data_IF_921489321168
#
_entry.id   IF_921489321168
#
_cell.length_a   1.000
_cell.length_b   1.000
_cell.length_c   1.000
_cell.angle_alpha   90.00
_cell.angle_beta   90.00
_cell.angle_gamma   90.00
#
_symmetry.space_group_name_H-M   'P 1'
#
loop_
_entity.id
_entity.type
_entity.pdbx_description
1 polymer ?
#
# COMPACT_ATOMS: atom_id res chain seq x y z
N UNK A 1 11.99 55.39 -25.85
CA UNK A 1 12.45 55.77 -24.38
C UNK A 1 13.40 55.58 -23.58
N UNK A 2 14.90 55.45 -23.73
CA UNK A 2 15.79 56.30 -23.12
C UNK A 2 16.64 55.43 -21.87
N UNK A 3 17.86 54.57 -22.72
CA UNK A 3 18.66 54.41 -22.25
C UNK A 3 19.09 54.70 -20.52
N UNK A 4 20.36 53.14 -20.32
CA UNK A 4 21.17 53.17 -18.66
C UNK A 4 22.52 54.50 -18.75
N UNK A 5 22.18 54.22 -17.24
CA UNK A 5 23.55 54.87 -16.61
C UNK A 5 24.67 54.15 -15.72
N UNK A 6 25.95 54.25 -15.95
CA UNK A 6 26.60 53.67 -15.49
C UNK A 6 27.32 54.47 -14.34
N UNK A 7 28.67 53.59 -13.39
CA UNK A 7 29.56 54.08 -13.25
C UNK A 7 30.27 53.63 -12.03
N UNK A 8 31.61 53.34 -11.72
CA UNK A 8 32.70 53.32 -12.25
C UNK A 8 33.52 52.95 -11.44
N UNK A 9 35.36 52.13 -12.18
CA UNK A 9 36.31 51.61 -11.19
C UNK A 9 36.96 52.51 -10.68
N UNK A 10 38.50 51.83 -9.89
CA UNK A 10 39.69 52.18 -10.64
C UNK A 10 40.36 50.63 -10.11
N UNK A 11 41.39 50.14 -11.14
CA UNK A 11 42.88 50.34 -11.60
C UNK A 11 43.56 50.09 -10.67
N UNK A 12 44.84 49.18 -11.20
CA UNK A 12 46.25 49.48 -10.83
C UNK A 12 46.70 48.07 -11.70
N UNK A 13 47.43 48.17 -12.57
CA UNK A 13 48.65 47.40 -12.86
C UNK A 13 49.75 48.00 -12.51
N UNK A 14 51.54 47.45 -12.34
CA UNK A 14 52.27 47.98 -13.16
C UNK A 14 53.36 46.66 -13.91
N UNK A 15 53.88 47.41 -14.66
CA UNK A 15 54.71 46.59 -16.01
C UNK A 15 56.57 46.35 -15.38
N UNK A 16 57.21 45.74 -16.41
CA UNK A 16 58.30 46.05 -17.06
C UNK A 16 59.42 45.00 -15.91
N UNK A 17 60.27 44.44 -16.20
CA UNK A 17 61.92 44.28 -16.95
C UNK A 17 62.55 43.21 -17.38
N UNK A 18 62.88 43.63 -18.63
CA UNK A 18 64.36 43.46 -19.16
C UNK A 18 65.02 41.87 -19.28
N UNK A 19 64.98 41.46 -20.72
CA UNK A 19 65.78 41.31 -21.58
C UNK A 19 67.54 41.05 -21.37
N UNK A 20 68.40 40.02 -21.79
CA UNK A 20 69.59 40.01 -21.92
C UNK A 20 70.15 38.44 -22.25
N UNK A 21 70.06 38.03 -23.50
CA UNK A 21 71.04 37.10 -24.17
C UNK A 21 72.75 37.43 -23.83
N UNK A 22 73.55 36.14 -24.12
CA UNK A 22 75.20 36.35 -23.99
C UNK A 22 75.05 34.89 -25.08
N UNK A 23 76.40 35.45 -25.84
CA UNK A 23 76.78 34.05 -26.47
C UNK A 23 78.29 33.46 -26.45
N UNK A 24 78.26 32.41 -26.92
CA UNK A 24 79.34 31.61 -27.71
C UNK A 24 81.16 31.74 -27.17
N UNK A 25 82.02 30.95 -26.92
CA UNK A 25 82.17 30.51 -27.94
C UNK A 25 83.02 28.90 -28.37
N UNK A 26 82.96 28.68 -29.32
CA UNK A 26 83.34 27.70 -30.40
C UNK A 26 84.57 27.86 -30.71
N UNK A 27 85.69 26.57 -30.63
CA UNK A 27 86.99 26.18 -31.68
C UNK A 27 87.68 25.07 -31.15
N UNK A 28 88.20 24.10 -31.92
CA UNK A 28 87.86 23.69 -33.28
C UNK A 28 88.51 21.99 -33.17
N UNK A 29 88.06 21.81 -34.46
CA UNK A 29 87.97 20.26 -35.08
C UNK A 29 88.97 19.47 -35.12
N UNK A 30 89.36 18.10 -34.38
CA UNK A 30 90.01 17.16 -34.99
C UNK A 30 89.70 15.98 -35.62
N UNK A 31 90.04 15.43 -36.69
CA UNK A 31 89.46 14.44 -37.69
C UNK A 31 89.81 13.11 -37.06
N UNK A 32 89.76 12.08 -36.65
CA UNK A 32 90.26 11.03 -36.46
C UNK A 32 89.56 9.55 -36.87
N UNK A 33 89.35 9.03 -38.13
CA UNK A 33 88.88 7.74 -38.72
C UNK A 33 89.37 6.70 -37.88
N UNK A 34 88.53 6.15 -37.13
CA UNK A 34 88.82 4.38 -37.31
C UNK A 34 87.51 3.38 -37.78
N UNK A 35 87.63 2.82 -38.32
CA UNK A 35 86.91 1.69 -38.78
C UNK A 35 86.78 0.65 -37.30
N UNK A 36 85.46 0.13 -36.72
CA UNK A 36 85.68 -0.50 -35.90
C UNK A 36 84.07 -1.45 -35.65
N UNK A 37 83.67 -2.54 -36.27
CA UNK A 37 82.73 -3.53 -36.45
C UNK A 37 81.55 -3.28 -35.83
N UNK A 38 80.11 -3.55 -35.81
CA UNK A 38 79.42 -3.97 -34.66
C UNK A 38 79.14 -5.26 -34.14
N UNK A 39 79.52 -4.88 -32.68
CA UNK A 39 79.34 -5.75 -31.66
C UNK A 39 77.97 -5.82 -30.84
N UNK A 40 77.26 -6.60 -31.55
CA UNK A 40 75.84 -7.23 -31.11
C UNK A 40 76.04 -7.33 -29.79
N UNK A 41 75.54 -6.83 -29.06
CA UNK A 41 75.37 -6.75 -27.55
C UNK A 41 73.56 -7.18 -27.46
N UNK A 42 73.53 -8.30 -26.95
CA UNK A 42 71.78 -8.65 -26.67
C UNK A 42 71.40 -7.84 -25.42
N UNK A 43 70.38 -6.90 -26.35
CA UNK A 43 69.31 -6.01 -25.34
C UNK A 43 68.71 -7.24 -24.76
N UNK A 44 68.80 -7.53 -23.23
CA UNK A 44 68.29 -8.13 -22.43
C UNK A 44 67.12 -6.87 -22.15
N UNK A 45 65.90 -6.80 -23.01
CA UNK A 45 64.91 -6.16 -22.13
C UNK A 45 64.16 -7.04 -20.96
N UNK A 46 64.31 -5.86 -20.07
CA UNK A 46 63.55 -6.88 -18.71
C UNK A 46 62.47 -6.91 -18.89
N UNK A 47 61.74 -7.90 -18.67
CA UNK A 47 60.25 -7.57 -18.80
C UNK A 47 59.47 -7.05 -17.43
N UNK A 48 58.80 -6.03 -17.59
CA UNK A 48 58.32 -5.71 -16.21
C UNK A 48 57.44 -6.84 -15.42
N UNK A 49 57.56 -6.37 -14.33
CA UNK A 49 56.79 -7.35 -13.20
C UNK A 49 55.16 -7.58 -13.90
N UNK A 50 54.51 -6.81 -14.58
CA UNK A 50 53.19 -6.81 -15.14
C UNK A 50 53.14 -7.82 -16.24
N UNK A 51 54.40 -7.60 -16.93
CA UNK A 51 54.74 -8.61 -17.96
C UNK A 51 54.85 -9.99 -17.97
N UNK A 52 55.73 -10.13 -16.77
CA UNK A 52 56.26 -11.73 -16.32
C UNK A 52 54.84 -11.94 -15.40
N UNK A 53 53.58 -11.53 -14.97
CA UNK A 53 52.50 -11.79 -14.66
C UNK A 53 51.56 -12.26 -15.96
N UNK A 54 51.45 -11.63 -16.80
CA UNK A 54 50.39 -11.47 -18.15
C UNK A 54 50.95 -13.17 -18.51
N UNK A 55 52.30 -13.28 -18.85
CA UNK A 55 52.59 -14.02 -19.26
C UNK A 55 52.65 -15.91 -18.44
N UNK A 56 52.82 -15.04 -17.25
CA UNK A 56 52.74 -16.43 -16.60
C UNK A 56 51.27 -16.58 -16.48
N UNK A 57 50.24 -16.45 -16.24
CA UNK A 57 49.21 -16.24 -15.97
C UNK A 57 48.73 -17.15 -17.48
N UNK A 58 48.94 -16.82 -19.01
CA UNK A 58 48.85 -17.24 -20.12
C UNK A 58 49.32 -18.92 -20.23
N UNK A 59 50.62 -18.93 -19.89
CA UNK A 59 51.63 -20.03 -19.99
C UNK A 59 50.37 -21.24 -18.54
N UNK A 60 50.51 -20.51 -17.63
CA UNK A 60 49.29 -21.68 -16.58
C UNK A 60 47.71 -22.07 -17.09
N UNK A 61 47.21 -20.92 -17.68
CA UNK A 61 46.12 -20.85 -18.19
C UNK A 61 45.96 -22.64 -19.16
N UNK A 62 46.96 -22.20 -20.41
CA UNK A 62 47.08 -23.61 -21.24
C UNK A 62 47.64 -24.90 -20.39
N UNK A 63 48.87 -25.17 -20.02
CA UNK A 63 48.91 -26.41 -18.98
C UNK A 63 47.74 -26.71 -18.21
N UNK A 64 46.83 -25.59 -17.58
CA UNK A 64 45.76 -26.07 -16.29
C UNK A 64 44.45 -26.72 -17.82
N UNK A 65 44.01 -26.11 -18.30
CA UNK A 65 43.44 -26.36 -19.74
C UNK A 65 43.41 -27.88 -20.03
N UNK A 66 44.75 -28.51 -20.54
CA UNK A 66 45.70 -29.91 -21.18
C UNK A 66 44.95 -30.67 -19.62
N UNK A 67 45.75 -30.26 -18.97
CA UNK A 67 45.74 -31.17 -17.09
C UNK A 67 43.92 -31.62 -17.07
N UNK A 68 42.89 -30.58 -16.98
CA UNK A 68 41.83 -30.44 -15.89
C UNK A 68 40.79 -30.23 -17.20
N UNK A 69 40.81 -30.54 -18.11
CA UNK A 69 39.66 -30.21 -19.12
C UNK A 69 38.10 -30.26 -18.72
N UNK A 70 37.83 -30.93 -17.61
CA UNK A 70 36.36 -30.91 -17.11
C UNK A 70 36.24 -30.27 -15.75
N UNK A 71 37.31 -30.53 -15.46
CA UNK A 71 37.07 -29.51 -14.00
C UNK A 71 37.46 -28.04 -13.92
N UNK A 72 38.20 -27.26 -14.72
CA UNK A 72 38.48 -25.89 -15.38
C UNK A 72 36.89 -25.67 -15.29
N UNK A 73 36.52 -25.93 -16.29
CA UNK A 73 35.26 -25.14 -16.80
C UNK A 73 33.99 -25.21 -15.79
N UNK A 74 34.29 -26.39 -15.31
CA UNK A 74 33.42 -26.39 -13.68
C UNK A 74 33.19 -25.00 -13.03
N UNK A 75 34.84 -24.86 -12.67
CA UNK A 75 34.99 -24.49 -11.47
C UNK A 75 34.89 -23.25 -11.83
N UNK A 76 35.18 -22.55 -12.99
CA UNK A 76 34.70 -21.51 -13.49
C UNK A 76 33.59 -21.16 -13.91
N UNK A 77 32.48 -22.20 -13.76
CA UNK A 77 31.26 -22.15 -14.24
C UNK A 77 30.67 -21.89 -12.83
N UNK A 78 31.27 -22.48 -11.58
CA UNK A 78 30.67 -22.29 -10.05
C UNK A 78 31.35 -21.03 -9.20
N UNK A 79 32.39 -20.64 -9.81
CA UNK A 79 33.22 -19.80 -9.45
C UNK A 79 32.09 -18.39 -9.85
N UNK A 80 31.33 -17.97 -10.83
CA UNK A 80 30.59 -17.40 -11.81
C UNK A 80 29.05 -17.29 -11.41
N UNK A 81 28.61 -18.48 -10.66
CA UNK A 81 27.15 -18.04 -9.91
C UNK A 81 27.32 -17.69 -8.66
N UNK A 82 28.59 -18.60 -7.99
CA UNK A 82 28.58 -17.89 -6.67
C UNK A 82 28.39 -16.31 -6.36
N UNK A 83 29.55 -16.05 -7.23
CA UNK A 83 29.93 -14.33 -7.94
C UNK A 83 27.58 -13.52 -7.80
N UNK A 84 27.72 -14.56 -9.25
CA UNK A 84 25.83 -13.70 -9.47
C UNK A 84 25.09 -14.03 -8.12
N UNK A 85 25.33 -15.12 -7.44
CA UNK A 85 24.45 -15.43 -6.26
C UNK A 85 24.75 -14.10 -5.13
N UNK A 86 26.07 -14.02 -4.68
CA UNK A 86 26.42 -12.83 -4.20
C UNK A 86 25.94 -11.64 -4.36
N UNK A 87 26.04 -11.50 -5.54
CA UNK A 87 25.44 -10.03 -6.35
C UNK A 87 23.74 -9.49 -5.94
N UNK A 88 23.64 -10.73 -6.55
CA UNK A 88 21.94 -10.73 -6.17
C UNK A 88 21.62 -10.55 -4.62
N UNK A 89 22.31 -11.37 -4.11
CA UNK A 89 21.70 -10.97 -2.64
C UNK A 89 22.44 -9.51 -2.06
N UNK A 90 23.46 -9.01 -2.56
CA UNK A 90 23.87 -8.06 -2.30
C UNK A 90 22.58 -6.38 -2.94
N UNK A 91 22.24 -6.81 -3.81
CA UNK A 91 21.34 -5.82 -4.46
C UNK A 91 19.97 -6.01 -4.73
N UNK A 92 19.84 -7.28 -3.63
CA UNK A 92 18.27 -7.25 -3.27
C UNK A 92 18.26 -6.41 -1.47
N UNK A 93 19.71 -6.67 -0.88
CA UNK A 93 19.56 -6.14 0.35
C UNK A 93 19.90 -4.72 0.51
N UNK A 94 20.18 -3.91 -0.62
CA UNK A 94 20.43 -2.48 -0.99
C UNK A 94 19.15 -2.13 -1.65
N UNK A 95 18.71 -2.56 -2.15
CA UNK A 95 17.18 -2.23 -2.84
C UNK A 95 15.79 -2.31 -2.48
N UNK A 96 15.78 -3.57 -1.41
CA UNK A 96 14.82 -4.04 -0.71
C UNK A 96 14.97 -3.59 0.62
N UNK A 97 15.71 -4.27 1.25
CA UNK A 97 15.58 -4.51 2.68
C UNK A 97 16.11 -3.01 3.09
N UNK A 98 17.02 -2.45 2.29
CA UNK A 98 17.86 -0.93 3.18
C UNK A 98 16.68 -0.19 3.52
N UNK A 99 15.58 0.32 1.97
CA UNK A 99 14.83 1.22 2.09
C UNK A 99 13.67 0.64 3.06
N UNK A 100 13.59 -0.32 3.43
CA UNK A 100 12.17 -0.73 4.63
C UNK A 100 12.54 -0.43 5.85
N UNK A 101 13.46 -0.12 6.45
CA UNK A 101 14.12 0.04 8.04
C UNK A 101 14.70 1.48 7.95
N UNK A 102 14.67 1.81 6.72
CA UNK A 102 15.45 3.35 6.78
C UNK A 102 14.65 4.35 7.55
N UNK A 103 13.76 4.35 7.91
CA UNK A 103 12.58 5.46 9.06
C UNK A 103 13.04 4.59 10.66
N UNK A 104 13.72 3.75 11.09
CA UNK A 104 14.03 3.05 12.10
C UNK A 104 15.25 3.70 12.21
N UNK A 105 15.71 4.05 13.47
CA UNK A 105 17.21 3.76 14.25
C UNK A 105 17.81 2.25 14.08
N UNK A 106 18.77 2.54 13.66
CA UNK A 106 19.48 1.29 13.39
C UNK A 106 19.21 -0.03 14.19
N UNK A 107 19.23 0.62 15.90
CA UNK A 107 19.38 -0.57 16.71
C UNK A 107 17.92 -1.42 16.63
N UNK A 108 16.90 -0.08 16.43
CA UNK A 108 15.47 -0.96 16.03
C UNK A 108 15.27 -1.86 15.11
N UNK A 109 15.70 -1.46 13.66
CA UNK A 109 16.00 -2.03 12.63
C UNK A 109 16.40 -3.40 12.59
N UNK A 110 17.42 -3.19 13.85
CA UNK A 110 18.14 -5.24 13.76
C UNK A 110 17.08 -5.29 14.75
N UNK A 111 16.85 -5.55 15.75
CA UNK A 111 15.85 -6.00 16.70
C UNK A 111 14.29 -6.24 15.26
N UNK A 112 13.92 -5.38 14.73
CA UNK A 112 12.68 -5.35 14.01
C UNK A 112 13.24 -7.14 12.83
N UNK A 113 14.30 -6.78 12.52
CA UNK A 113 14.94 -7.68 11.24
C UNK A 113 14.39 -9.16 11.78
N UNK A 114 15.04 -9.45 13.30
CA UNK A 114 14.83 -10.60 13.83
C UNK A 114 13.57 -11.02 14.67
N UNK A 115 13.01 -10.02 14.82
CA UNK A 115 11.41 -10.19 15.01
C UNK A 115 10.38 -10.60 13.61
N UNK A 116 10.70 -10.01 12.81
CA UNK A 116 10.47 -10.18 11.05
C UNK A 116 11.18 -11.94 10.70
N UNK A 117 11.85 -12.14 10.78
CA UNK A 117 12.57 -13.36 10.95
C UNK A 117 12.04 -14.66 11.24
N UNK A 118 11.10 -14.26 12.70
CA UNK A 118 10.28 -15.28 13.81
C UNK A 118 8.72 -15.33 13.29
N UNK A 119 8.49 -14.08 12.27
CA UNK A 119 7.21 -14.18 12.22
C UNK A 119 7.26 -14.93 10.78
N UNK A 120 8.03 -14.23 9.76
CA UNK A 120 7.62 -14.96 8.04
C UNK A 120 8.73 -15.73 7.87
N UNK A 121 9.50 -16.35 8.42
CA UNK A 121 10.51 -17.06 8.02
C UNK A 121 10.47 -18.73 8.64
N UNK A 122 10.92 -18.34 10.44
CA UNK A 122 10.51 -19.93 11.15
C UNK A 122 9.53 -18.74 12.19
N UNK A 123 8.18 -19.23 11.97
CA UNK A 123 7.47 -18.64 12.49
C UNK A 123 7.34 -19.01 14.44
N UNK A 124 7.77 -18.66 15.10
CA UNK A 124 8.11 -18.83 16.34
C UNK A 124 7.30 -17.53 17.55
N UNK A 125 6.09 -17.48 17.52
CA UNK A 125 5.69 -16.32 18.55
C UNK A 125 6.36 -15.93 19.58
N UNK A 126 7.28 -16.68 20.57
CA UNK A 126 7.53 -16.39 21.97
C UNK A 126 9.16 -15.25 21.55
N UNK A 127 9.46 -15.66 20.37
CA UNK A 127 11.02 -15.20 20.12
C UNK A 127 10.57 -14.17 19.11
N UNK A 128 9.59 -14.10 18.50
CA UNK A 128 9.16 -13.03 17.61
C UNK A 128 8.90 -11.88 18.73
N UNK A 129 7.91 -12.36 19.85
CA UNK A 129 7.24 -11.37 20.66
C UNK A 129 8.58 -10.88 21.77
N UNK A 130 9.26 -12.04 21.67
CA UNK A 130 10.76 -10.65 22.39
C UNK A 130 11.30 -9.44 21.52
N UNK A 131 11.39 -10.24 20.49
CA UNK A 131 11.93 -9.34 19.89
C UNK A 131 11.26 -7.83 18.85
N UNK A 132 9.96 -7.90 19.21
CA UNK A 132 9.26 -6.72 18.87
C UNK A 132 9.37 -5.96 19.94
N UNK A 133 9.08 -6.70 21.10
CA UNK A 133 9.07 -5.64 22.61
C UNK A 133 10.98 -5.19 22.45
N UNK A 134 11.45 -6.00 22.94
CA UNK A 134 12.89 -4.66 22.26
C UNK A 134 13.04 -3.81 21.09
N UNK A 135 12.40 -3.90 20.55
CA UNK A 135 12.61 -2.82 19.08
C UNK A 135 11.36 -1.81 19.84
N UNK A 136 10.56 -1.79 20.63
CA UNK A 136 9.61 -1.37 20.92
C UNK A 136 10.50 -0.62 22.29
N UNK A 137 10.81 -0.85 22.96
CA UNK A 137 11.78 -0.89 24.30
C UNK A 137 13.22 0.34 23.53
N UNK A 138 14.00 -0.33 22.61
CA UNK A 138 15.13 0.66 21.89
C UNK A 138 14.32 1.87 21.26
N UNK A 139 12.97 1.63 20.79
CA UNK A 139 12.93 2.25 20.12
C UNK A 139 11.92 3.90 20.98
N UNK A 140 11.91 3.48 22.49
CA UNK A 140 11.52 4.83 22.99
C UNK A 140 12.53 4.82 24.09
N UNK A 141 13.93 4.25 23.88
CA UNK A 141 14.95 5.03 24.74
C UNK A 141 15.40 5.70 23.17
N UNK A 142 15.31 5.45 21.95
CA UNK A 142 16.06 6.58 20.68
C UNK A 142 14.84 7.40 21.18
N UNK A 143 13.91 7.89 21.45
CA UNK A 143 13.33 8.92 21.44
C UNK A 143 12.25 8.79 20.47
N UNK A 144 11.28 7.58 19.54
CA UNK A 144 10.55 7.61 18.79
C UNK A 144 9.33 7.84 19.17
N UNK A 145 8.59 8.76 18.76
CA UNK A 145 7.05 9.80 19.39
C UNK A 145 6.29 7.84 19.42
N UNK A 146 5.61 7.30 20.71
CA UNK A 146 4.87 6.37 20.97
C UNK A 146 3.61 6.26 19.82
N UNK A 147 3.18 7.55 18.76
CA UNK A 147 1.97 7.45 18.27
C UNK A 147 2.80 8.17 16.57
N UNK A 148 4.37 7.82 16.83
CA UNK A 148 4.46 7.74 15.52
C UNK A 148 4.03 6.63 14.34
N UNK A 149 3.95 6.77 13.09
CA UNK A 149 3.75 5.91 12.24
C UNK A 149 4.31 4.31 12.50
N UNK A 150 5.85 4.41 12.68
CA UNK A 150 6.51 3.37 12.91
C UNK A 150 6.35 2.62 13.86
N UNK A 151 6.20 3.08 15.30
CA UNK A 151 5.78 2.88 16.43
C UNK A 151 4.74 1.70 16.54
N UNK A 152 3.41 2.75 16.25
CA UNK A 152 1.96 1.82 16.11
C UNK A 152 2.00 1.02 15.17
N UNK A 153 2.73 1.01 14.27
CA UNK A 153 3.04 -0.16 13.21
C UNK A 153 3.44 -1.42 14.02
N UNK A 154 4.51 -1.48 14.29
CA UNK A 154 5.37 -2.26 15.35
C UNK A 154 4.29 -3.13 16.04
N UNK A 155 2.92 -2.28 16.57
CA UNK A 155 2.71 -2.92 17.71
C UNK A 155 0.86 -3.66 16.32
N UNK A 156 0.70 -3.38 15.26
CA UNK A 156 0.00 -3.71 14.74
C UNK A 156 0.33 -5.07 13.69
N UNK A 157 1.89 -5.15 13.55
CA UNK A 157 2.34 -6.36 12.76
C UNK A 157 2.98 -7.54 14.41
N UNK A 158 2.69 -6.74 15.45
CA UNK A 158 2.84 -8.30 16.72
C UNK A 158 1.53 -8.58 16.85
N UNK A 159 0.37 -7.30 16.77
CA UNK A 159 -1.47 -8.38 16.50
C UNK A 159 -1.46 -9.40 15.01
N UNK A 160 -0.69 -9.07 14.06
CA UNK A 160 -0.50 -9.98 12.85
C UNK A 160 0.04 -11.34 12.67
N UNK A 161 1.13 -11.25 14.00
CA UNK A 161 2.06 -12.14 13.66
C UNK A 161 1.26 -13.05 14.93
N UNK A 162 0.51 -12.54 16.17
CA UNK A 162 0.31 -13.59 17.17
C UNK A 162 -1.11 -14.39 15.74
N UNK A 163 -2.35 -13.68 15.10
CA UNK A 163 -3.36 -14.23 14.04
C UNK A 163 -2.40 -15.64 13.45
N UNK A 164 -1.54 -15.01 12.80
CA UNK A 164 -0.90 -16.28 11.97
C UNK A 164 -0.31 -17.37 12.40
N UNK A 165 -0.57 -17.26 13.84
CA UNK A 165 0.22 -18.38 14.85
C UNK A 165 -1.03 -18.81 15.20
N UNK A 166 -2.06 -18.69 14.89
CA UNK A 166 -3.38 -19.00 15.22
C UNK A 166 -3.62 -18.42 16.96
N UNK A 167 -3.11 -17.63 17.52
CA UNK A 167 -3.55 -16.99 18.29
C UNK A 167 -4.77 -15.77 19.04
N UNK A 168 -5.03 -15.97 17.54
CA UNK A 168 -6.22 -15.00 17.04
C UNK A 168 -6.84 -13.92 18.63
N UNK A 169 -7.02 -14.81 20.10
CA UNK A 169 -7.42 -14.22 21.07
C UNK A 169 -6.33 -13.19 21.29
N UNK A 170 -5.46 -13.20 21.35
CA UNK A 170 -3.75 -12.74 22.19
C UNK A 170 -3.58 -11.68 21.11
N UNK A 171 -4.24 -11.75 19.67
CA UNK A 171 -3.83 -10.52 18.42
C UNK A 171 -4.96 -9.21 18.54
N UNK A 172 -6.26 -9.90 18.94
CA UNK A 172 -7.47 -8.98 19.27
C UNK A 172 -6.65 -7.71 20.63
N UNK A 173 -6.38 -8.48 21.78
CA UNK A 173 -6.45 -8.21 22.78
C UNK A 173 -5.25 -6.95 22.59
N UNK A 174 -4.03 -6.84 21.72
CA UNK A 174 -3.18 -6.12 21.56
C UNK A 174 -3.87 -5.21 20.66
N UNK A 175 -4.71 -5.47 19.58
CA UNK A 175 -5.07 -4.52 18.92
C UNK A 175 -6.21 -3.45 19.54
N UNK A 176 -7.08 -4.15 20.42
CA UNK A 176 -7.65 -3.39 21.50
C UNK A 176 -6.92 -2.26 22.50
N UNK A 177 -6.01 -2.74 22.48
CA UNK A 177 -4.84 -2.15 23.86
C UNK A 177 -4.33 -1.04 22.80
N UNK A 178 -3.77 -1.20 21.43
CA UNK A 178 -3.46 -0.35 20.61
C UNK A 178 -4.26 0.76 20.64
N UNK A 179 -5.58 0.30 20.13
CA UNK A 179 -6.79 1.41 19.78
C UNK A 179 -6.83 2.30 21.27
N UNK A 180 -7.52 1.54 22.10
CA UNK A 180 -7.74 2.38 23.32
C UNK A 180 -6.15 3.36 23.66
N UNK A 181 -5.26 2.88 23.80
CA UNK A 181 -3.95 3.99 23.52
C UNK A 181 -4.18 5.21 22.38
N UNK A 182 -4.34 4.92 21.06
CA UNK A 182 -4.81 5.96 20.21
C UNK A 182 -5.92 7.10 20.46
N UNK A 183 -6.78 6.25 20.68
CA UNK A 183 -8.07 6.97 21.14
C UNK A 183 -7.61 7.92 22.46
N UNK A 184 -7.46 7.70 22.97
CA UNK A 184 -6.50 8.27 24.07
C UNK A 184 -5.70 9.41 23.69
N UNK A 185 -5.23 9.30 22.68
CA UNK A 185 -3.87 10.37 22.08
C UNK A 185 -4.89 11.59 21.47
N UNK A 186 -6.14 10.79 20.74
CA UNK A 186 -6.83 11.65 20.01
C UNK A 186 -7.76 12.72 20.54
N UNK A 187 -7.80 12.12 21.93
CA UNK A 187 -8.66 12.66 22.80
C UNK A 187 -8.34 13.67 23.77
N UNK A 188 -6.65 13.84 23.20
CA UNK A 188 -5.69 14.56 24.28
C UNK A 188 -5.68 13.91 25.92
N UNK A 189 -6.30 13.09 25.89
CA UNK A 189 -6.60 12.41 27.53
C UNK A 189 -5.07 11.71 27.58
N UNK A 190 -4.37 11.25 26.72
CA UNK A 190 -2.45 10.74 27.00
C UNK A 190 -1.70 11.04 25.79
N UNK A 191 -0.60 11.27 26.21
CA UNK A 191 0.74 11.94 25.43
C UNK A 191 1.56 11.10 25.09
N UNK A 192 0.95 9.65 25.84
CA UNK A 192 2.32 8.53 25.37
C UNK A 192 2.73 8.78 27.28
N UNK A 193 2.54 9.38 27.88
CA UNK A 193 3.37 9.61 29.51
C UNK A 193 2.98 8.06 29.88
N UNK A 194 1.66 7.34 29.55
CA UNK A 194 1.83 5.87 30.09
C UNK A 194 2.78 4.97 29.23
N UNK A 195 3.22 5.08 28.57
CA UNK A 195 3.54 4.14 27.51
C UNK A 195 5.31 4.09 28.03
N UNK A 196 5.10 2.98 29.27
CA UNK A 196 6.18 2.63 29.72
C UNK A 196 7.10 3.44 30.40
N UNK A 197 6.96 4.64 31.28
CA UNK A 197 7.70 4.95 32.34
C UNK A 197 8.83 6.07 31.76
N UNK A 198 8.56 6.27 30.48
CA UNK A 198 9.74 7.86 30.51
C UNK A 198 8.58 8.82 30.70
N UNK A 199 9.07 9.72 31.43
CA UNK A 199 8.92 10.94 31.85
C UNK A 199 9.77 12.10 30.76
N UNK A 200 8.96 12.55 29.85
CA UNK A 200 9.40 13.44 28.56
C UNK A 200 9.79 14.36 29.53
N UNK A 201 11.38 14.82 29.62
CA UNK A 201 11.58 15.80 30.36
C UNK A 201 11.10 17.20 30.57
N UNK A 202 10.34 17.63 31.29
CA UNK A 202 9.85 19.09 31.10
C UNK A 202 10.50 20.31 31.20
N UNK A 203 11.68 20.11 29.80
CA UNK A 203 12.46 21.63 29.73
C UNK A 203 12.53 21.19 28.64
N UNK A 204 11.64 22.05 27.63
CA UNK A 204 11.75 22.54 26.29
C UNK A 204 11.26 24.36 26.51
N UNK A 205 11.62 25.31 25.23
CA UNK A 205 11.43 26.31 25.26
C UNK A 205 10.53 26.02 24.53
N UNK A 206 9.53 27.71 24.54
CA UNK A 206 8.49 27.63 23.63
C UNK A 206 8.42 27.26 22.45
N UNK A 207 9.49 27.41 21.47
CA UNK A 207 9.46 26.98 19.84
C UNK A 207 9.39 25.19 19.37
N UNK A 208 10.25 24.95 20.13
CA UNK A 208 10.05 23.45 20.56
C UNK A 208 8.75 22.60 21.03
N UNK A 209 8.49 23.23 21.63
CA UNK A 209 6.62 22.99 22.33
C UNK A 209 5.86 23.07 20.83
N UNK A 210 6.07 24.26 20.47
CA UNK A 210 4.85 24.31 19.11
C UNK A 210 5.38 23.57 18.12
N UNK A 211 6.74 22.86 17.90
CA UNK A 211 7.02 21.85 16.95
C UNK A 211 6.32 20.62 17.26
N UNK A 212 6.50 20.57 18.73
CA UNK A 212 5.98 18.83 18.84
C UNK A 212 4.11 19.16 18.88
N UNK A 213 3.56 20.16 19.18
CA UNK A 213 2.29 20.15 19.09
C UNK A 213 1.55 20.30 17.59
N UNK A 214 2.79 20.76 16.89
CA UNK A 214 2.31 20.93 15.41
C UNK A 214 2.67 19.19 14.92
N UNK A 215 3.46 18.39 15.73
CA UNK A 215 3.85 17.25 14.69
C UNK A 215 2.85 16.49 15.29
N UNK A 216 2.53 16.43 16.70
CA UNK A 216 1.43 15.69 17.43
C UNK A 216 0.01 16.18 16.79
N UNK A 217 -0.07 17.11 16.29
CA UNK A 217 -1.31 17.57 15.20
C UNK A 217 -1.10 16.97 13.84
N UNK A 218 -0.24 16.57 13.40
CA UNK A 218 0.19 15.57 11.95
C UNK A 218 0.14 14.65 12.26
N UNK A 219 0.17 13.75 13.22
CA UNK A 219 0.24 12.57 13.76
C UNK A 219 -1.29 11.83 14.06
N UNK A 220 -1.91 12.84 14.73
CA UNK A 220 -3.52 12.64 14.64
C UNK A 220 -4.14 11.78 13.58
N UNK A 221 -4.29 12.36 12.64
CA UNK A 221 -4.59 11.80 11.69
C UNK A 221 -4.18 10.23 10.88
N UNK A 222 -2.78 10.61 11.26
CA UNK A 222 -1.84 8.92 10.35
C UNK A 222 -2.68 7.96 11.86
N UNK A 223 -2.80 8.07 13.13
CA UNK A 223 -3.15 7.09 13.85
C UNK A 223 -4.61 6.99 14.12
N UNK A 224 -5.25 7.80 13.68
CA UNK A 224 -6.86 7.80 13.46
C UNK A 224 -7.61 6.95 12.43
N UNK A 225 -6.27 7.56 11.34
CA UNK A 225 -6.66 6.27 10.19
C UNK A 225 -6.40 5.08 10.64
N UNK A 226 -5.36 4.48 11.04
CA UNK A 226 -4.96 3.45 11.65
C UNK A 226 -6.09 2.81 12.81
N UNK A 227 -6.42 3.51 13.21
CA UNK A 227 -7.82 3.27 14.16
C UNK A 227 -8.96 2.90 14.08
N UNK A 228 -9.04 3.36 12.63
CA UNK A 228 -10.21 2.61 11.59
C UNK A 228 -10.46 1.25 11.38
N UNK A 229 -8.61 1.24 10.96
CA UNK A 229 -8.06 -0.26 10.44
C UNK A 229 -7.93 -0.96 11.16
N UNK A 230 -7.84 -0.89 12.87
CA UNK A 230 -7.59 -1.94 13.87
C UNK A 230 -9.42 -2.17 13.93
N UNK A 231 -10.25 -1.17 13.80
CA UNK A 231 -11.74 -1.46 14.13
C UNK A 231 -11.66 -2.31 13.26
N UNK A 232 -11.96 -1.99 11.95
CA UNK A 232 -11.87 -3.03 11.17
C UNK A 232 -11.29 -4.77 10.99
N UNK A 233 -10.23 -4.53 11.20
CA UNK A 233 -9.44 -5.76 11.82
C UNK A 233 -9.93 -6.70 12.98
N UNK A 234 -10.30 -6.05 13.93
CA UNK A 234 -11.34 -6.70 15.23
C UNK A 234 -12.41 -6.89 14.53
N UNK A 235 -13.27 -6.25 13.91
CA UNK A 235 -14.25 -7.03 13.37
C UNK A 235 -14.21 -8.30 13.18
N UNK A 236 -13.26 -8.41 11.77
CA UNK A 236 -12.67 -9.62 10.67
C UNK A 236 -12.94 -10.48 12.06
N UNK A 237 -11.73 -10.41 12.66
CA UNK A 237 -11.48 -11.35 14.17
C UNK A 237 -12.40 -11.83 15.42
N UNK A 238 -13.10 -10.95 15.65
CA UNK A 238 -14.55 -11.48 16.23
C UNK A 238 -14.96 -12.25 15.32
N UNK A 239 -15.29 -12.00 13.98
CA UNK A 239 -16.61 -13.22 13.30
C UNK A 239 -15.64 -14.13 12.05
N UNK A 240 -14.34 -14.25 12.93
CA UNK A 240 -13.23 -15.68 12.61
C UNK A 240 -13.68 -17.11 13.06
N UNK A 241 -13.65 -17.61 12.59
CA UNK A 241 -14.31 -19.10 12.97
C UNK A 241 -13.61 -19.41 14.62
N UNK A 242 -12.63 -18.48 14.91
CA UNK A 242 -11.77 -19.22 16.38
C UNK A 242 -12.41 -18.46 17.75
N UNK A 243 -13.09 -17.27 17.12
CA UNK A 243 -14.05 -16.29 18.25
C UNK A 243 -15.35 -16.03 18.35
N UNK A 244 -15.98 -16.41 17.32
CA UNK A 244 -17.27 -16.37 16.84
C UNK A 244 -18.52 -15.40 17.83
N UNK A 245 -17.90 -14.32 18.25
CA UNK A 245 -18.22 -13.11 19.05
C UNK A 245 -18.76 -12.17 17.57
N UNK A 246 -20.13 -12.34 17.40
CA UNK A 246 -20.82 -11.60 15.87
C UNK A 246 -21.24 -10.05 16.49
N UNK A 247 -21.25 -9.76 17.71
CA UNK A 247 -22.02 -8.65 18.51
C UNK A 247 -20.96 -8.02 18.46
N UNK A 248 -19.47 -8.30 18.88
CA UNK A 248 -18.44 -7.46 18.46
C UNK A 248 -18.19 -6.87 17.73
N UNK A 249 -18.13 -7.74 16.83
CA UNK A 249 -17.89 -8.01 15.32
C UNK A 249 -18.63 -6.76 14.67
N UNK A 250 -20.01 -6.50 14.69
CA UNK A 250 -20.57 -5.60 14.48
C UNK A 250 -20.19 -4.27 15.18
N UNK A 251 -20.54 -4.29 16.72
CA UNK A 251 -19.55 -3.09 17.31
C UNK A 251 -17.89 -2.47 16.70
N UNK A 252 -17.72 -3.54 16.53
CA UNK A 252 -15.82 -2.83 15.77
C UNK A 252 -16.55 -2.20 14.25
N UNK A 253 -17.25 -2.78 13.54
CA UNK A 253 -18.06 -2.15 12.18
C UNK A 253 -18.33 -0.72 12.60
N UNK A 254 -19.31 -0.75 13.68
CA UNK A 254 -20.08 0.24 13.80
C UNK A 254 -18.92 1.58 14.72
N UNK A 255 -17.98 1.19 15.31
CA UNK A 255 -16.86 1.91 15.67
C UNK A 255 -16.22 2.44 14.45
N UNK A 256 -15.89 1.59 13.55
CA UNK A 256 -14.86 2.12 12.26
C UNK A 256 -15.55 3.26 11.71
N UNK A 257 -16.65 2.82 11.52
CA UNK A 257 -17.62 3.62 10.55
C UNK A 257 -18.44 5.50 11.44
N UNK A 258 -18.51 5.15 12.91
CA UNK A 258 -18.53 6.80 13.25
C UNK A 258 -17.72 7.07 13.39
N UNK A 259 -16.00 6.43 13.70
CA UNK A 259 -14.94 7.52 13.89
C UNK A 259 -14.88 8.01 11.61
N UNK A 260 -14.82 7.50 10.98
CA UNK A 260 -14.86 7.77 9.74
C UNK A 260 -15.89 9.03 9.52
N UNK A 261 -17.29 8.73 9.89
CA UNK A 261 -18.22 10.26 9.61
C UNK A 261 -17.90 11.25 10.74
N UNK A 262 -17.61 10.95 11.66
CA UNK A 262 -16.97 12.25 12.99
C UNK A 262 -16.21 12.73 12.57
N UNK A 263 -14.95 12.51 11.82
CA UNK A 263 -13.73 13.04 11.39
C UNK A 263 -13.98 13.57 9.99
N UNK A 264 -15.50 12.82 8.76
CA UNK A 264 -15.34 13.30 7.68
C UNK A 264 -15.88 14.72 8.10
N UNK A 265 -16.88 15.03 9.41
CA UNK A 265 -17.89 15.75 9.65
C UNK A 265 -16.77 17.01 10.16
N UNK A 266 -16.01 16.17 10.75
CA UNK A 266 -14.78 17.64 11.20
C UNK A 266 -14.25 18.31 10.60
N UNK A 267 -13.72 17.86 9.15
CA UNK A 267 -13.00 17.97 8.29
C UNK A 267 -13.61 18.80 7.72
N UNK A 268 -14.92 18.99 7.26
CA UNK A 268 -15.64 19.56 6.63
C UNK A 268 -16.04 21.34 7.04
N UNK A 269 -16.16 20.94 8.59
CA UNK A 269 -16.70 22.43 9.40
C UNK A 269 -15.59 22.86 9.58
N UNK A 270 -14.09 22.52 9.22
CA UNK A 270 -12.79 23.13 9.43
C UNK A 270 -12.40 23.67 8.12
N UNK A 271 -13.19 22.92 6.41
CA UNK A 271 -12.57 23.75 5.44
C UNK A 271 -11.80 22.45 5.21
N UNK A 272 -11.26 21.32 5.70
CA UNK A 272 -9.76 20.33 5.73
C UNK A 272 -10.49 19.51 4.15
N UNK A 273 -9.23 18.94 3.68
CA UNK A 273 -9.97 17.95 2.34
C UNK A 273 -10.57 16.50 3.59
N UNK A 274 -11.78 16.16 2.95
CA UNK A 274 -12.87 15.02 3.10
C UNK A 274 -11.91 13.58 2.43
N UNK A 275 -11.40 13.57 1.78
CA UNK A 275 -10.50 12.80 1.11
C UNK A 275 -8.72 12.88 0.92
N UNK A 276 -8.30 11.75 1.36
CA UNK A 276 -6.82 11.92 0.93
C UNK A 276 -6.36 12.20 -0.54
N UNK A 277 -5.69 13.68 -0.74
CA UNK A 277 -5.80 13.88 -2.16
C UNK A 277 -4.68 12.92 -3.02
N UNK A 278 -5.41 12.96 -3.76
CA UNK A 278 -4.71 11.83 -5.60
C UNK A 278 -3.42 11.80 -5.45
N UNK A 279 -2.70 12.88 -5.39
CA UNK A 279 -0.85 12.99 -5.38
C UNK A 279 -0.21 12.02 -4.59
N UNK A 280 0.81 11.65 -5.60
CA UNK A 280 1.40 10.72 -5.12
C UNK A 280 2.58 10.68 -4.20
N UNK A 281 3.18 12.11 -3.82
CA UNK A 281 4.07 12.39 -2.92
C UNK A 281 3.17 13.28 -1.97
N UNK A 282 1.93 13.34 -1.77
CA UNK A 282 1.06 14.05 -0.96
C UNK A 282 0.13 12.94 0.11
N UNK A 283 0.66 11.66 1.17
CA UNK A 283 0.01 11.35 1.34
C UNK A 283 -0.79 11.73 2.36
N UNK A 284 -1.54 13.02 2.63
CA UNK A 284 -2.44 13.12 3.94
C UNK A 284 -2.66 12.02 4.50
N UNK A 285 -2.78 12.25 5.80
CA UNK A 285 -2.43 11.18 6.76
C UNK A 285 -3.49 10.37 7.38
N UNK A 286 -4.66 11.13 6.61
CA UNK A 286 -6.23 10.63 6.45
C UNK A 286 -6.61 9.92 5.91
N UNK A 287 -7.80 8.93 5.75
CA UNK A 287 -8.53 8.10 4.65
C UNK A 287 -9.17 8.72 3.18
N UNK A 288 -8.87 7.91 2.70
CA UNK A 288 -9.40 8.54 0.82
C UNK A 288 -10.96 8.32 0.86
N UNK A 289 -11.59 8.53 0.14
CA UNK A 289 -12.92 8.40 0.34
C UNK A 289 -13.50 6.75 -0.40
N UNK A 290 -12.37 6.43 -1.06
CA UNK A 290 -12.71 4.93 -1.32
C UNK A 290 -12.55 3.85 -0.20
N UNK A 291 -11.53 4.39 1.14
CA UNK A 291 -11.51 3.79 2.34
C UNK A 291 -12.21 3.97 3.08
N UNK A 292 -12.86 5.08 3.23
CA UNK A 292 -14.21 5.59 3.75
C UNK A 292 -15.75 4.57 3.30
N UNK A 293 -15.97 4.39 2.55
CA UNK A 293 -16.63 3.84 1.19
C UNK A 293 -16.54 2.07 1.62
N UNK A 294 -15.24 1.63 1.50
CA UNK A 294 -15.22 0.16 1.80
C UNK A 294 -15.78 0.20 3.49
N UNK A 295 -15.44 1.21 4.44
CA UNK A 295 -15.75 0.95 6.13
C UNK A 295 -17.54 0.62 5.92
N UNK A 296 -17.79 1.84 5.24
CA UNK A 296 -19.30 1.77 4.79
C UNK A 296 -20.38 0.72 4.45
N UNK A 297 -19.32 0.18 3.67
CA UNK A 297 -19.95 -1.04 2.79
C UNK A 297 -20.23 -2.40 3.19
N UNK A 298 -18.91 -2.60 4.06
CA UNK A 298 -18.87 -3.70 5.04
C UNK A 298 -19.59 -3.72 6.46
N UNK A 299 -20.02 -2.87 6.89
CA UNK A 299 -20.67 -2.60 7.32
C UNK A 299 -22.16 -2.79 6.97
N UNK A 300 -22.33 -2.43 5.92
CA UNK A 300 -24.02 -2.42 5.16
C UNK A 300 -23.78 -4.01 4.68
N UNK A 301 -22.86 -4.60 4.44
CA UNK A 301 -23.06 -6.19 4.16
C UNK A 301 -23.39 -7.16 4.95
N UNK A 302 -22.59 -6.41 6.04
CA UNK A 302 -23.49 -7.26 7.54
C UNK A 302 -24.53 -7.26 7.61
N UNK A 303 -25.17 -5.79 7.79
CA UNK A 303 -26.90 -5.97 7.78
C UNK A 303 -27.48 -6.10 6.99
N UNK A 304 -26.52 -6.27 5.26
CA UNK A 304 -27.37 -7.17 4.47
C UNK A 304 -27.79 -8.91 4.90
N UNK A 305 -26.55 -9.14 5.37
CA UNK A 305 -26.49 -10.55 5.82
C UNK A 305 -27.29 -10.48 6.83
N UNK A 306 -27.79 -9.96 7.61
CA UNK A 306 -28.78 -10.38 8.76
C UNK A 306 -30.35 -9.74 8.00
N UNK A 307 -30.36 -9.34 7.29
CA UNK A 307 -31.69 -9.15 6.39
C UNK A 307 -31.98 -7.92 7.55
N UNK A 308 -31.23 -6.41 7.52
CA UNK A 308 -31.50 -5.09 7.78
C UNK A 308 -31.06 -4.56 7.43
N UNK A 309 -32.34 -4.82 6.35
CA UNK A 309 -32.06 -3.58 4.87
C UNK A 309 -32.14 -2.09 5.23
N UNK A 310 -32.84 -2.07 6.28
CA UNK A 310 -33.22 -0.32 7.09
C UNK A 310 -31.91 -0.13 7.48
N UNK A 311 -30.91 -1.12 7.72
CA UNK A 311 -29.76 -0.10 8.43
C UNK A 311 -28.84 0.02 7.32
N UNK A 312 -29.07 -1.14 6.24
CA UNK A 312 -27.54 -1.12 4.94
C UNK A 312 -28.20 -0.36 4.09
N UNK A 313 -29.23 -0.14 3.73
CA UNK A 313 -29.37 1.18 2.30
C UNK A 313 -28.75 2.58 2.44
N UNK A 314 -28.66 2.70 3.95
CA UNK A 314 -28.59 4.42 4.18
C UNK A 314 -26.78 4.11 4.35
N UNK A 315 -26.39 3.14 4.57
CA UNK A 315 -24.42 3.15 4.39
C UNK A 315 -24.20 2.86 3.03
N UNK A 316 -24.93 2.11 2.40
CA UNK A 316 -24.70 2.15 0.93
C UNK A 316 -25.09 3.14 -0.19
N UNK A 317 -25.98 3.63 0.19
CA UNK A 317 -26.39 5.31 -0.10
C UNK A 317 -25.07 6.34 0.03
N UNK A 318 -24.67 6.33 1.39
CA UNK A 318 -23.60 7.21 1.90
C UNK A 318 -22.21 7.32 0.86
N UNK A 319 -22.21 5.51 0.73
CA UNK A 319 -20.95 5.39 0.40
C UNK A 319 -20.87 5.52 -1.20
N UNK A 320 -21.93 5.62 -1.60
CA UNK A 320 -22.42 6.19 -3.52
C UNK A 320 -22.49 7.52 -3.61
N UNK A 321 -22.90 8.45 -2.18
CA UNK A 321 -22.69 9.72 -2.48
C UNK A 321 -21.56 10.30 -2.13
N UNK A 322 -20.46 9.54 -1.70
CA UNK A 322 -19.07 10.13 -1.55
C UNK A 322 -18.14 9.47 -2.47
N UNK A 323 -18.70 8.30 -3.18
CA UNK A 323 -17.84 7.99 -4.80
C UNK A 323 -18.22 8.69 -5.76
N UNK A 324 -19.43 9.12 -5.43
CA UNK A 324 -19.68 9.99 -7.02
C UNK A 324 -19.56 11.42 -6.84
N UNK A 325 -19.06 12.13 -5.53
CA UNK A 325 -18.59 13.58 -5.74
C UNK A 325 -16.79 13.52 -6.01
N UNK A 326 -16.64 11.87 -5.60
CA UNK A 326 -15.17 12.13 -6.10
C UNK A 326 -14.61 11.69 -7.50
N UNK A 327 -15.71 11.07 -8.19
CA UNK A 327 -15.51 10.74 -9.52
C UNK A 327 -15.97 11.33 -10.62
N UNK A 328 -17.34 12.02 -9.65
CA UNK A 328 -18.18 13.35 -11.23
C UNK A 328 -18.52 12.47 -12.02
N UNK A 329 -17.67 13.25 -13.31
CA UNK A 329 -18.40 12.15 -14.56
C UNK A 329 -17.81 10.97 -14.99
N UNK A 330 -16.62 10.76 -14.38
CA UNK A 330 -15.73 9.07 -14.87
C UNK A 330 -16.39 8.16 -13.60
N UNK A 331 -17.29 7.58 -13.78
CA UNK A 331 -18.05 6.42 -12.95
C UNK A 331 -17.06 5.12 -12.80
N UNK A 332 -16.59 4.77 -11.67
CA UNK A 332 -16.13 3.05 -11.40
C UNK A 332 -17.42 2.33 -11.38
N UNK A 333 -16.82 0.93 -11.53
CA UNK A 333 -17.68 -0.36 -10.92
C UNK A 333 -17.98 0.16 -9.71
N UNK A 334 -17.04 0.50 -8.89
CA UNK A 334 -17.85 0.36 -7.61
C UNK A 334 -18.82 1.14 -7.21
N UNK A 335 -19.39 1.97 -7.92
CA UNK A 335 -20.42 2.77 -8.21
C UNK A 335 -21.77 1.71 -8.75
N UNK A 336 -21.42 0.96 -9.65
CA UNK A 336 -22.16 -0.12 -10.21
C UNK A 336 -22.77 -0.57 -8.94
N UNK A 337 -21.46 -1.74 -8.39
CA UNK A 337 -21.97 -2.35 -7.19
C UNK A 337 -22.61 -1.75 -6.30
N UNK A 338 -22.41 -0.75 -5.88
CA UNK A 338 -23.56 0.22 -4.79
C UNK A 338 -24.60 -0.10 -5.66
N UNK A 339 -24.94 1.12 -6.50
CA UNK A 339 -26.57 0.91 -7.43
C UNK A 339 -27.40 -0.52 -7.16
N UNK A 340 -26.87 -1.56 -7.12
CA UNK A 340 -26.61 -2.96 -7.45
C UNK A 340 -27.16 -3.41 -5.90
N UNK A 341 -26.39 -2.90 -5.23
CA UNK A 341 -26.84 -3.07 -3.42
C UNK A 341 -27.93 -2.78 -3.27
N UNK A 342 -28.37 -1.42 -3.36
CA UNK A 342 -29.34 -1.01 -2.94
C UNK A 342 -30.34 -1.69 -3.80
N UNK A 343 -30.29 -1.92 -4.75
CA UNK A 343 -31.55 -2.27 -5.05
C UNK A 343 -31.89 -3.49 -4.76
N UNK A 344 -30.69 -4.28 -4.40
CA UNK A 344 -31.08 -5.67 -3.80
C UNK A 344 -31.44 -5.99 -2.12
N UNK A 345 -30.76 -4.18 -1.29
CA UNK A 345 -31.75 -4.19 -0.53
C UNK A 345 -33.25 -3.85 -0.32
N UNK A 346 -33.58 -2.99 -1.44
CA UNK A 346 -35.08 -2.15 -1.39
C UNK A 346 -35.82 -3.59 -1.51
N UNK A 347 -35.33 -4.41 -2.71
CA UNK A 347 -36.40 -5.67 -3.35
C UNK A 347 -36.12 -6.64 -1.75
N UNK A 348 -34.95 -6.81 -1.25
CA UNK A 348 -35.39 -7.97 0.11
C UNK A 348 -36.30 -7.20 1.24
N UNK A 349 -36.12 -5.69 1.69
CA UNK A 349 -36.86 -4.86 2.37
C UNK A 349 -38.58 -5.16 1.89
N UNK A 350 -39.02 -4.83 0.60
CA UNK A 350 -40.03 -5.21 -0.07
C UNK A 350 -40.80 -6.43 0.67
N UNK A 351 -39.84 -7.49 0.74
CA UNK A 351 -40.31 -9.08 1.25
C UNK A 351 -40.96 -8.97 2.83
N UNK A 352 -40.30 -8.08 3.29
CA UNK A 352 -40.52 -8.21 4.65
C UNK A 352 -41.99 -7.69 5.29
N UNK A 353 -42.31 -7.75 6.04
CA UNK A 353 -43.17 -6.69 6.66
C UNK A 353 -43.38 -5.21 6.85
N UNK A 354 -44.39 -4.69 6.28
CA UNK A 354 -44.14 -3.71 6.42
C UNK A 354 -44.91 -2.42 7.23
N UNK A 355 -44.72 -1.72 7.94
CA UNK A 355 -45.19 -1.00 9.04
C UNK A 355 -45.79 0.29 8.62
N UNK A 356 -47.28 0.11 7.75
CA UNK A 356 -47.15 1.53 7.17
C UNK A 356 -48.75 1.76 6.97
N UNK A 357 -49.29 2.62 6.28
CA UNK A 357 -50.80 2.90 6.73
C UNK A 357 -51.61 1.92 5.54
N UNK A 358 -50.82 1.78 4.28
CA UNK A 358 -51.28 1.26 3.43
C UNK A 358 -50.23 0.09 3.06
N UNK A 359 -49.62 -1.01 3.66
CA UNK A 359 -48.56 -1.97 3.37
C UNK A 359 -48.50 -2.02 1.71
N UNK A 360 -49.63 -2.57 1.07
CA UNK A 360 -49.57 -3.02 -0.44
C UNK A 360 -48.75 -1.82 -0.97
N UNK A 361 -49.07 -0.62 -1.19
CA UNK A 361 -48.84 0.30 -1.76
C UNK A 361 -46.77 0.41 -1.37
N UNK A 362 -46.71 0.73 0.23
CA UNK A 362 -45.51 0.47 0.10
C UNK A 362 -44.52 -0.41 -0.67
N UNK A 363 -45.40 -1.54 -0.81
CA UNK A 363 -44.51 -2.82 -1.52
C UNK A 363 -44.47 -2.18 -2.83
N UNK A 364 -45.01 -1.82 -3.53
CA UNK A 364 -45.13 -1.60 -4.69
C UNK A 364 -44.04 -0.70 -4.81
N UNK A 365 -44.12 0.28 -4.10
CA UNK A 365 -43.41 1.71 -4.27
C UNK A 365 -41.67 1.17 -3.97
N UNK A 366 -41.13 0.08 -2.72
CA UNK A 366 -39.91 -0.04 -2.84
C UNK A 366 -39.73 -0.90 -4.15
N UNK A 367 -40.41 -2.08 -4.74
CA UNK A 367 -39.96 -2.83 -5.75
C UNK A 367 -39.71 -1.45 -7.23
N UNK A 368 -41.01 -0.40 -7.24
CA UNK A 368 -40.59 -0.06 -8.35
C UNK A 368 -39.25 0.92 -8.22
N UNK A 369 -39.05 1.50 -7.15
CA UNK A 369 -37.93 2.09 -6.16
C UNK A 369 -36.58 1.01 -6.42
N UNK A 370 -36.32 -0.33 -6.24
CA UNK A 370 -35.48 -1.85 -6.32
C UNK A 370 -35.52 -1.84 -8.05
N UNK A 371 -36.49 -1.66 -9.16
CA UNK A 371 -36.29 -1.55 -10.09
C UNK A 371 -35.29 -0.30 -10.74
N UNK A 372 -36.00 0.91 -10.68
CA UNK A 372 -35.04 1.79 -10.95
C UNK A 372 -33.50 1.64 -10.94
N UNK A 373 -33.09 1.76 -9.83
CA UNK A 373 -31.94 1.50 -8.87
C UNK A 373 -31.04 0.63 -10.05
N UNK A 374 -31.33 -1.23 -10.32
CA UNK A 374 -30.83 -1.97 -10.81
C UNK A 374 -30.79 -1.43 -12.07
N UNK A 375 -32.05 -0.86 -12.98
CA UNK A 375 -31.65 -0.48 -14.27
C UNK A 375 -30.27 0.77 -14.21
N UNK A 376 -30.25 1.92 -12.93
CA UNK A 376 -29.17 2.98 -12.82
C UNK A 376 -28.25 2.15 -12.63
N UNK A 377 -27.76 0.95 -12.25
CA UNK A 377 -26.86 0.33 -12.29
C UNK A 377 -26.45 -0.18 -13.27
N UNK A 378 -27.09 -0.94 -14.51
CA UNK A 378 -26.76 -1.06 -16.11
C UNK A 378 -26.93 -0.15 -17.18
N UNK A 379 -27.36 1.26 -16.68
CA UNK A 379 -26.99 2.66 -17.21
C UNK A 379 -25.71 2.76 -16.94
N UNK A 380 -25.16 2.80 -15.47
CA UNK A 380 -23.84 3.22 -15.23
C UNK A 380 -23.37 2.18 -15.74
N UNK A 381 -23.06 1.23 -15.61
CA UNK A 381 -21.97 0.31 -16.32
C UNK A 381 -21.72 0.29 -17.46
N UNK A 382 -22.34 0.40 -18.48
CA UNK A 382 -22.67 0.53 -19.90
C UNK A 382 -21.69 2.08 -20.64
N UNK A 383 -21.25 2.76 -19.43
CA UNK A 383 -20.83 3.96 -19.96
C UNK A 383 -19.27 3.61 -19.47
N UNK A 384 -18.77 2.42 -18.80
CA UNK A 384 -17.43 2.37 -18.29
C UNK A 384 -16.92 1.31 -18.98
N UNK A 385 -15.46 1.69 -19.58
CA UNK A 385 -14.63 0.79 -20.94
C UNK A 385 -13.33 0.54 -20.39
N UNK A 386 -13.47 -0.30 -20.71
CA UNK A 386 -11.81 -0.57 -20.49
C UNK A 386 -10.87 -0.02 -20.38
N UNK A 387 -9.77 0.70 -19.21
CA UNK A 387 -9.17 -0.60 -18.62
C UNK A 387 -10.14 -0.23 -17.48
N UNK A 388 -10.80 0.92 -17.07
CA UNK A 388 -11.79 1.06 -15.89
C UNK A 388 -12.97 -0.21 -15.78
N UNK A 389 -13.17 -0.46 -16.54
CA UNK A 389 -14.55 -1.92 -16.26
C UNK A 389 -13.51 -3.20 -15.99
N UNK A 390 -13.74 -3.95 -15.30
CA UNK A 390 -13.46 -4.94 -14.29
C UNK A 390 -14.29 -6.02 -14.05
N UNK A 391 -13.69 -7.08 -13.72
CA UNK A 391 -14.93 -8.15 -13.12
C UNK A 391 -15.98 -7.59 -12.17
N UNK A 392 -15.99 -6.81 -11.19
CA UNK A 392 -16.55 -6.32 -10.63
C UNK A 392 -17.75 -5.45 -11.42
N UNK A 393 -17.23 -4.96 -12.11
CA UNK A 393 -18.63 -4.26 -12.87
C UNK A 393 -19.49 -5.37 -13.74
N UNK A 394 -18.96 -6.45 -13.78
CA UNK A 394 -19.53 -7.47 -15.16
C UNK A 394 -20.23 -8.08 -14.21
N UNK A 395 -20.20 -8.42 -12.95
CA UNK A 395 -21.00 -9.16 -11.92
C UNK A 395 -21.70 -8.89 -11.32
N UNK A 396 -21.36 -7.74 -10.81
CA UNK A 396 -22.49 -6.94 -10.79
C UNK A 396 -23.74 -6.63 -12.02
N UNK A 397 -23.53 -6.52 -13.44
CA UNK A 397 -24.43 -6.71 -14.40
C UNK A 397 -25.10 -7.26 -14.15
N UNK A 398 -24.47 -8.88 -13.85
CA UNK A 398 -24.99 -10.42 -13.62
C UNK A 398 -26.21 -10.07 -12.60
N UNK A 399 -25.65 -9.38 -11.55
CA UNK A 399 -26.75 -9.54 -10.41
C UNK A 399 -28.03 -8.20 -10.76
N UNK A 400 -27.49 -7.26 -11.38
CA UNK A 400 -28.46 -6.37 -11.54
C UNK A 400 -29.57 -7.01 -12.14
N UNK A 401 -29.18 -7.09 -13.48
CA UNK A 401 -30.16 -8.21 -14.59
C UNK A 401 -30.83 -9.26 -13.79
N UNK A 402 -30.51 -10.13 -12.95
CA UNK A 402 -30.95 -11.45 -12.07
C UNK A 402 -32.16 -10.77 -11.61
N UNK A 403 -31.65 -9.58 -10.56
CA UNK A 403 -32.34 -9.00 -9.72
C UNK A 403 -33.77 -8.45 -10.48
N UNK A 404 -33.99 -7.89 -11.61
CA UNK A 404 -34.55 -7.79 -12.23
C UNK A 404 -35.70 -8.10 -12.79
N UNK A 405 -35.16 -9.64 -13.30
CA UNK A 405 -35.94 -11.18 -13.45
C UNK A 405 -36.93 -11.23 -12.53
N UNK A 406 -36.26 -11.19 -11.01
CA UNK A 406 -37.13 -11.15 -10.04
C UNK A 406 -38.07 -10.44 -9.82
N UNK A 407 -38.13 -9.17 -9.98
CA UNK A 407 -38.69 -8.14 -9.48
C UNK A 407 -39.97 -8.32 -11.03
N UNK A 408 -39.47 -8.57 -12.13
CA UNK A 408 -40.58 -8.49 -12.97
C UNK A 408 -41.69 -9.73 -12.80
N UNK A 409 -40.84 -11.18 -12.15
CA UNK A 409 -41.42 -12.28 -11.96
C UNK A 409 -42.54 -11.93 -10.59
N UNK A 410 -42.30 -10.94 -9.26
CA UNK A 410 -42.92 -10.77 -8.57
C UNK A 410 -44.13 -9.79 -9.03
N UNK A 411 -43.85 -9.15 -9.48
CA UNK A 411 -44.81 -8.17 -10.41
C UNK A 411 -46.30 -9.50 -11.56
N UNK A 412 -45.69 -10.48 -11.87
CA UNK A 412 -46.28 -11.38 -12.39
C UNK A 412 -46.37 -10.92 -14.08
N UNK A 413 -44.97 -10.55 -14.51
CA UNK A 413 -44.44 -10.17 -15.66
C UNK A 413 -43.43 -11.67 -16.15
N UNK A 414 -44.20 -12.18 -16.18
CA UNK A 414 -43.32 -13.91 -16.54
C UNK A 414 -42.21 -14.08 -17.32
N UNK A 415 -43.00 -13.68 -18.79
CA UNK A 415 -42.32 -13.20 -19.79
C UNK A 415 -41.00 -12.70 -19.90
N UNK A 416 -40.95 -11.20 -19.04
CA UNK A 416 -39.95 -10.62 -18.90
C UNK A 416 -39.07 -11.13 -18.15
N UNK A 417 -39.39 -11.83 -16.80
CA UNK A 417 -38.78 -12.51 -16.18
C UNK A 417 -38.12 -13.89 -16.69
N UNK A 418 -38.31 -14.73 -17.36
CA UNK A 418 -37.80 -15.50 -18.16
C UNK A 418 -36.97 -14.80 -18.67
N UNK A 419 -37.29 -13.95 -20.10
CA UNK A 419 -35.88 -12.98 -20.49
C UNK A 419 -34.79 -12.52 -19.89
N UNK A 420 -35.09 -11.61 -18.72
CA UNK A 420 -33.92 -11.38 -17.81
C UNK A 420 -33.23 -12.54 -17.54
N UNK A 421 -33.83 -13.74 -16.91
CA UNK A 421 -33.25 -14.89 -16.40
C UNK A 421 -31.98 -15.55 -17.33
N UNK A 422 -32.88 -15.38 -19.01
CA UNK A 422 -31.89 -15.86 -19.15
C UNK A 422 -31.17 -14.91 -19.83
N UNK A 423 -31.14 -13.42 -19.92
CA UNK A 423 -29.80 -12.64 -19.72
C UNK A 423 -28.80 -13.17 -19.17
N UNK A 424 -29.16 -12.75 -18.06
CA UNK A 424 -28.28 -13.01 -16.48
C UNK A 424 -27.69 -14.46 -16.89
N UNK A 425 -27.92 -15.44 -17.28
CA UNK A 425 -27.99 -16.99 -17.05
C UNK A 425 -26.51 -16.88 -18.68
N UNK A 426 -26.76 -15.88 -19.71
CA UNK A 426 -25.77 -16.29 -20.63
C UNK A 426 -24.58 -15.12 -19.87
N UNK A 427 -24.91 -13.85 -19.83
CA UNK A 427 -23.89 -12.99 -18.76
C UNK A 427 -23.07 -14.00 -17.98
N UNK A 428 -23.13 -14.56 -17.54
CA UNK A 428 -22.83 -15.24 -16.01
C UNK A 428 -22.07 -16.71 -17.26
N UNK A 429 -22.58 -17.28 -17.65
CA UNK A 429 -22.07 -18.31 -18.99
C UNK A 429 -20.55 -17.65 -19.36
N UNK A 430 -20.77 -16.06 -20.10
CA UNK A 430 -19.79 -15.46 -21.08
C UNK A 430 -18.18 -15.09 -19.81
N UNK A 431 -18.60 -14.89 -18.88
CA UNK A 431 -17.70 -14.31 -17.74
C UNK A 431 -17.27 -15.82 -16.92
N UNK A 432 -17.64 -16.84 -16.92
CA UNK A 432 -17.42 -18.29 -16.17
C UNK A 432 -17.68 -18.06 -15.21
N UNK A 433 -18.81 -16.82 -14.64
CA UNK A 433 -19.89 -16.70 -13.12
C UNK A 433 -20.63 -18.13 -12.79
N UNK A 434 -19.81 -19.42 -12.37
CA UNK A 434 -20.81 -20.88 -12.02
C UNK A 434 -22.18 -20.81 -11.21
N UNK A 435 -21.49 -19.49 -9.85
CA UNK A 435 -22.50 -18.91 -8.91
C UNK A 435 -24.11 -18.60 -9.81
N UNK A 436 -23.38 -17.56 -10.72
CA UNK A 436 -25.08 -16.62 -11.49
C UNK A 436 -25.77 -17.57 -12.38
N UNK A 437 -24.55 -18.15 -12.93
CA UNK A 437 -25.68 -19.36 -13.91
C UNK A 437 -26.80 -20.52 -13.70
N UNK A 438 -25.96 -20.95 -11.94
CA UNK A 438 -26.88 -21.84 -11.14
C UNK A 438 -28.04 -20.89 -10.72
N UNK A 439 -28.15 -19.84 -10.33
CA UNK A 439 -29.01 -19.01 -9.54
C UNK A 439 -29.74 -19.05 -10.88
N UNK A 440 -29.54 -18.34 -11.93
CA UNK A 440 -30.45 -18.04 -13.27
C UNK A 440 -31.33 -19.61 -13.49
N UNK A 441 -30.47 -20.34 -13.72
CA UNK A 441 -31.30 -21.81 -14.23
C UNK A 441 -32.26 -22.45 -12.88
N UNK A 442 -32.07 -21.51 -11.59
CA UNK A 442 -32.95 -22.49 -10.22
C UNK A 442 -34.26 -21.13 -10.91
N UNK A 443 -34.25 -20.24 -11.09
CA UNK A 443 -35.47 -19.16 -11.52
C UNK A 443 -36.22 -19.50 -12.81
N UNK A 444 -35.41 -19.88 -13.79
CA UNK A 444 -35.54 -20.23 -14.63
C UNK A 444 -37.04 -21.47 -14.91
N UNK A 445 -36.16 -22.37 -13.95
CA UNK A 445 -37.34 -23.79 -13.78
C UNK A 445 -38.27 -23.54 -12.72
N UNK A 446 -38.47 -22.34 -11.69
CA UNK A 446 -39.72 -22.06 -10.44
C UNK A 446 -40.68 -21.65 -11.73
N UNK A 447 -40.07 -20.31 -12.41
CA UNK A 447 -41.04 -19.70 -13.53
C UNK A 447 -41.82 -21.32 -14.34
N UNK A 448 -41.58 -21.80 -14.71
CA UNK A 448 -41.90 -23.33 -15.68
C UNK A 448 -43.07 -23.91 -14.55
N UNK A 449 -42.52 -24.23 -13.72
CA UNK A 449 -43.53 -24.86 -12.49
C UNK A 449 -44.97 -24.14 -12.12
N UNK A 450 -44.97 -23.08 -11.66
CA UNK A 450 -46.09 -21.85 -11.99
C UNK A 450 -46.57 -21.49 -12.78
#
# INVERSE_FOLDING_TARGET
MFTPTTLRLPRTLPSTLTRRLSTLPRTPRRSLKHHLQPLQTPQRRSLSTLQKWTLGLKQARRDIWRKNPILLPLALFSAATATAIFTYIAYVEYTRVGPQYHKFPPPVAEALRTAVYYTEVDLSPPKALQAYKEALRIGIEMGMHPFSDEVVGIKIQVAMMLERAGLAKAAVEVLERTKGEIMGFVEGKDRGEGVIGVKIEKEEGKEKRKEVEEFEKQQRDKVLKKAVGIEMKLAELYSSDYIQDEKKAEAAQVAAVELCLKELHRRQSLGLPVGGGLEADNTEGWLNVTEIATALTDLAGRYTAQENYELSIPLQMRALDLLHTEEGDAPTCKQVVLLNSVAGCMAGQAQKPIRAEDPKKAKEQLFDAAEKWAQKALDVAARIQPPIRDEECDTSCVAATFNLGWLAEFQGKAKEAERLYGEAKSLSQGLGFEQGVSMADAALKRLTKN
#
